data_IF_297082046377
#
_entry.id   IF_297082046377
#
_cell.length_a   1.000
_cell.length_b   1.000
_cell.length_c   1.000
_cell.angle_alpha   90.00
_cell.angle_beta   90.00
_cell.angle_gamma   90.00
#
_symmetry.space_group_name_H-M   'P 1'
#
loop_
_entity.id
_entity.type
_entity.pdbx_description
1 polymer ?
#
# COMPACT_ATOMS: atom_id res chain seq x y z
N UNK A 1 34.41 28.42 15.67
CA UNK A 1 33.61 29.04 16.53
C UNK A 1 32.22 28.71 15.77
N UNK A 2 31.90 27.58 15.31
CA UNK A 2 30.30 27.26 15.25
C UNK A 2 29.48 27.88 14.66
N UNK A 3 29.44 28.11 13.31
CA UNK A 3 27.94 28.16 11.83
C UNK A 3 27.96 27.50 10.86
N UNK A 4 28.67 26.20 10.95
CA UNK A 4 28.72 25.35 9.76
C UNK A 4 27.92 24.34 10.33
N UNK A 5 27.77 23.59 12.05
CA UNK A 5 27.11 22.76 12.44
C UNK A 5 25.47 23.08 12.81
N UNK A 6 25.18 24.23 12.77
CA UNK A 6 23.95 24.46 12.36
C UNK A 6 23.39 24.26 11.23
N UNK A 7 24.35 23.41 10.31
CA UNK A 7 23.25 23.11 8.41
C UNK A 7 23.07 21.53 8.82
N UNK A 8 23.91 20.82 9.96
CA UNK A 8 24.07 19.37 9.35
C UNK A 8 22.97 18.95 10.55
N UNK A 9 22.21 19.72 10.94
CA UNK A 9 20.69 19.17 11.98
C UNK A 9 19.05 19.37 11.82
N UNK A 10 19.13 19.90 9.82
CA UNK A 10 18.24 20.14 9.79
C UNK A 10 17.50 19.19 8.90
N UNK A 11 17.06 17.75 9.05
CA UNK A 11 16.05 16.87 8.33
C UNK A 11 15.38 18.14 7.68
N UNK A 12 15.20 18.51 6.72
CA UNK A 12 14.25 19.78 6.16
C UNK A 12 12.76 19.19 6.25
N UNK A 13 11.96 19.65 7.13
CA UNK A 13 10.40 18.73 7.36
C UNK A 13 9.52 18.50 6.04
N UNK A 14 9.89 19.06 4.99
CA UNK A 14 9.69 18.95 3.92
C UNK A 14 9.92 18.14 2.94
N UNK A 15 11.50 17.39 3.08
CA UNK A 15 11.74 16.13 2.61
C UNK A 15 11.23 14.58 3.61
N UNK A 16 11.24 15.05 4.88
CA UNK A 16 10.75 14.16 5.76
C UNK A 16 9.48 14.19 5.12
N UNK A 17 8.27 15.02 4.86
CA UNK A 17 7.10 14.64 4.41
C UNK A 17 7.19 14.18 3.12
N UNK A 18 7.50 14.78 2.11
CA UNK A 18 7.81 14.11 0.91
C UNK A 18 8.21 12.88 0.65
N UNK A 19 8.89 12.15 1.42
CA UNK A 19 9.27 10.86 2.00
C UNK A 19 8.20 10.33 2.41
N UNK A 20 7.31 10.97 3.15
CA UNK A 20 5.61 9.94 3.66
C UNK A 20 4.87 10.13 2.60
N UNK A 21 4.51 10.95 1.81
CA UNK A 21 3.34 11.33 0.60
C UNK A 21 4.53 10.06 -0.28
N UNK A 22 5.76 9.96 -0.48
CA UNK A 22 5.63 8.80 -1.48
C UNK A 22 5.82 7.91 -0.63
N UNK A 23 5.98 7.01 0.20
CA UNK A 23 5.19 6.29 0.60
C UNK A 23 4.30 5.52 0.61
N UNK A 24 3.34 6.60 0.92
CA UNK A 24 1.81 6.38 1.18
C UNK A 24 1.42 5.98 -0.53
N UNK A 25 1.42 7.37 -1.49
CA UNK A 25 1.54 7.12 -2.96
C UNK A 25 2.16 5.73 -3.44
N UNK A 26 3.40 5.15 -3.14
CA UNK A 26 3.40 3.97 -3.35
C UNK A 26 2.42 2.60 -2.89
N UNK A 27 2.28 2.94 -1.43
CA UNK A 27 1.63 1.89 -1.16
C UNK A 27 0.09 2.23 -1.63
N UNK A 28 -0.54 3.06 -2.08
CA UNK A 28 -1.53 3.11 -3.05
C UNK A 28 -1.31 2.66 -4.13
N UNK A 29 -0.11 2.70 -5.38
CA UNK A 29 -0.38 2.20 -6.96
C UNK A 29 -0.22 0.74 -6.18
N UNK A 30 0.30 -0.15 -4.97
CA UNK A 30 0.93 -1.37 -4.87
C UNK A 30 -0.48 -1.78 -4.59
N UNK A 31 -1.94 -1.24 -4.04
CA UNK A 31 -2.82 -1.82 -3.37
C UNK A 31 -3.91 -2.14 -4.83
N UNK A 32 -3.50 -1.12 -5.37
CA UNK A 32 -4.14 -0.95 -6.51
C UNK A 32 -3.73 -2.03 -7.95
N UNK A 33 -2.62 -2.50 -8.20
CA UNK A 33 -2.28 -2.98 -8.75
C UNK A 33 -2.78 -4.75 -8.32
N UNK A 34 -2.66 -5.11 -7.10
CA UNK A 34 -2.77 -6.14 -6.07
C UNK A 34 -4.45 -6.60 -6.51
N UNK A 35 -4.82 -5.28 -6.28
CA UNK A 35 -6.72 -5.84 -6.88
C UNK A 35 -6.76 -5.68 -8.09
N UNK A 36 -5.85 -5.33 -9.17
CA UNK A 36 -6.34 -5.69 -10.80
C UNK A 36 -5.96 -6.78 -10.35
N UNK A 37 -4.95 -7.89 -9.81
CA UNK A 37 -4.05 -8.63 -10.11
C UNK A 37 -5.49 -9.62 -9.62
N UNK A 38 -5.93 -9.35 -8.31
CA UNK A 38 -6.99 -10.19 -7.48
C UNK A 38 -8.44 -10.25 -8.92
N UNK A 39 -8.75 -9.44 -9.22
CA UNK A 39 -9.65 -9.72 -9.88
C UNK A 39 -9.57 -10.14 -11.22
N UNK A 40 -8.46 -10.53 -11.92
CA UNK A 40 -8.28 -11.69 -12.58
C UNK A 40 -8.03 -13.23 -11.91
N UNK A 41 -7.52 -13.16 -10.70
CA UNK A 41 -7.82 -14.66 -10.79
C UNK A 41 -9.06 -15.44 -10.79
N UNK A 42 -9.29 -16.48 -11.38
CA UNK A 42 -10.30 -17.18 -11.40
C UNK A 42 -10.94 -17.81 -10.31
N UNK A 43 -12.92 -17.59 -9.37
CA UNK A 43 -12.72 -18.56 -7.88
C UNK A 43 -12.03 -19.94 -8.22
N UNK A 44 -11.92 -20.42 -9.24
CA UNK A 44 -11.39 -21.74 -8.59
C UNK A 44 -9.90 -22.03 -8.31
N UNK A 45 -8.97 -20.83 -8.84
CA UNK A 45 -7.51 -20.51 -8.48
C UNK A 45 -7.74 -20.20 -6.97
N UNK A 46 -8.38 -19.06 -6.82
CA UNK A 46 -8.65 -18.79 -4.98
C UNK A 46 -9.35 -19.66 -4.30
N UNK A 47 -10.09 -20.92 -4.43
CA UNK A 47 -10.44 -21.93 -3.72
C UNK A 47 -8.94 -22.60 -3.66
N UNK A 48 -8.23 -23.26 -4.76
CA UNK A 48 -6.85 -23.70 -4.94
C UNK A 48 -6.67 -23.05 -3.78
N UNK A 49 -6.24 -21.65 -3.90
CA UNK A 49 -5.19 -20.83 -2.85
C UNK A 49 -5.77 -20.65 -1.68
N UNK A 50 -7.02 -21.24 -1.56
CA UNK A 50 -7.35 -21.05 0.25
C UNK A 50 -7.96 -19.37 0.69
N UNK A 51 -8.50 -18.92 -1.04
CA UNK A 51 -8.67 -17.79 -0.63
C UNK A 51 -10.43 -17.49 -0.94
N UNK A 52 -11.28 -17.52 -0.07
CA UNK A 52 -12.78 -16.92 -0.07
C UNK A 52 -13.16 -16.18 -1.50
N UNK A 53 -13.95 -16.82 -2.19
CA UNK A 53 -14.70 -15.73 -3.16
C UNK A 53 -15.59 -14.10 -2.52
N UNK A 54 -16.09 -14.60 -1.67
CA UNK A 54 -16.87 -13.56 -0.58
C UNK A 54 -15.76 -12.62 -0.55
N UNK A 55 -14.66 -13.28 -0.03
CA UNK A 55 -13.75 -12.28 0.84
C UNK A 55 -12.84 -12.11 -0.24
N UNK A 56 -12.46 -12.15 -1.31
CA UNK A 56 -12.12 -11.49 -2.33
C UNK A 56 -12.73 -10.59 -3.12
N UNK A 57 -14.27 -10.62 -3.16
CA UNK A 57 -14.63 -9.80 -3.55
C UNK A 57 -15.06 -8.66 -2.82
N UNK A 58 -14.90 -8.87 -1.50
CA UNK A 58 -15.08 -7.52 -0.80
C UNK A 58 -13.72 -6.85 -0.47
N UNK A 59 -12.40 -7.66 -0.79
CA UNK A 59 -11.50 -6.36 -0.31
C UNK A 59 -10.89 -6.08 -2.33
N UNK A 60 -11.75 -6.78 -2.88
CA UNK A 60 -12.22 -5.56 -4.28
C UNK A 60 -12.83 -4.46 -4.38
N UNK A 61 -14.09 -4.52 -3.27
CA UNK A 61 -14.92 -3.66 -2.93
C UNK A 61 -14.56 -2.57 -2.58
N UNK A 62 -13.35 -2.53 -1.69
CA UNK A 62 -12.62 -1.59 -0.80
C UNK A 62 -12.25 -0.76 -1.53
N UNK A 63 -12.16 0.47 -1.23
CA UNK A 63 -11.23 1.72 -1.63
C UNK A 63 -9.72 1.16 -1.75
N UNK A 64 -9.20 1.55 -2.75
CA UNK A 64 -7.23 1.21 -3.14
C UNK A 64 -6.69 1.71 -2.13
N UNK A 65 -6.91 3.06 -1.33
CA UNK A 65 -6.03 3.92 0.08
C UNK A 65 -5.83 2.78 1.02
N UNK A 66 -6.73 1.75 1.43
CA UNK A 66 -7.06 0.92 2.08
C UNK A 66 -6.23 0.15 1.84
N UNK A 67 -5.34 -0.59 3.30
CA UNK A 67 -4.01 -1.21 2.58
C UNK A 67 -5.15 -3.10 2.81
N UNK A 68 -4.61 -3.76 1.50
CA UNK A 68 -5.29 -5.26 1.46
C UNK A 68 -5.21 -6.35 2.91
N UNK A 69 -6.01 -6.29 3.32
CA UNK A 69 -5.75 -7.15 4.96
C UNK A 69 -6.66 -8.16 5.05
N UNK A 70 -7.50 -8.32 4.44
CA UNK A 70 -8.77 -9.69 4.90
C UNK A 70 -8.32 -10.76 4.42
N UNK A 71 -7.90 -10.96 3.20
CA UNK A 71 -7.44 -12.34 1.66
C UNK A 71 -6.97 -13.58 2.21
N UNK A 72 -6.96 -13.29 3.76
CA UNK A 72 -6.64 -14.83 4.58
C UNK A 72 -7.56 -14.93 5.94
N UNK A 73 -8.47 -15.36 5.70
CA UNK A 73 -9.71 -16.15 6.64
C UNK A 73 -9.37 -17.73 7.01
#
# INVERSE_FOLDING_TARGET
MTTLELYIGGESRLAALARRVARTLRTWRDNARARRELARISPRDLADAGVSVCNAQHELARPFWRPLSDLRG
#
